data_IF_205429220745
#
_entry.id   IF_205429220745
#
_cell.length_a   1.000
_cell.length_b   1.000
_cell.length_c   1.000
_cell.angle_alpha   90.00
_cell.angle_beta   90.00
_cell.angle_gamma   90.00
#
_symmetry.space_group_name_H-M   'P 1'
#
loop_
_entity.id
_entity.type
_entity.pdbx_description
1 polymer ?
#
# COMPACT_ATOMS: atom_id res chain seq x y z
N UNK A 1 4.74 20.82 -10.25
CA UNK A 1 4.67 19.72 -10.51
C UNK A 1 6.49 19.57 -9.54
N UNK A 2 6.21 18.96 -8.12
CA UNK A 2 7.46 18.75 -7.75
C UNK A 2 8.05 17.18 -8.14
N UNK A 3 9.07 17.60 -8.57
CA UNK A 3 10.00 15.98 -8.89
C UNK A 3 10.22 15.70 -7.64
N UNK A 4 9.48 14.74 -7.01
CA UNK A 4 10.03 13.60 -5.74
C UNK A 4 11.15 13.45 -6.21
N UNK A 5 12.27 12.78 -5.30
CA UNK A 5 13.49 12.33 -5.80
C UNK A 5 13.08 10.91 -5.46
N UNK A 6 13.66 9.88 -6.53
CA UNK A 6 13.96 8.47 -6.99
C UNK A 6 15.02 7.78 -6.48
N UNK A 7 15.24 6.48 -5.32
CA UNK A 7 16.00 6.57 -5.15
C UNK A 7 16.42 5.20 -4.60
N UNK A 8 16.82 4.26 -4.73
CA UNK A 8 17.16 2.87 -4.68
C UNK A 8 16.31 2.61 -2.88
N UNK A 9 16.15 1.82 -2.86
CA UNK A 9 15.43 1.44 -1.11
C UNK A 9 16.76 0.75 -0.46
N UNK A 10 18.06 -0.12 -0.75
CA UNK A 10 19.37 -0.35 -0.29
C UNK A 10 19.78 1.12 -0.14
N UNK A 11 19.56 2.29 -0.19
CA UNK A 11 20.17 3.51 -0.04
C UNK A 11 19.72 4.29 1.30
N UNK A 12 18.27 3.69 1.96
CA UNK A 12 17.58 3.95 3.36
C UNK A 12 18.11 3.21 4.36
N UNK A 13 18.24 4.30 4.99
CA UNK A 13 18.81 3.60 6.57
C UNK A 13 17.32 3.51 7.30
N UNK A 14 17.16 2.02 8.29
CA UNK A 14 15.60 2.12 8.68
C UNK A 14 16.17 2.25 10.25
N UNK A 15 15.21 3.37 10.91
CA UNK A 15 15.57 3.52 12.50
C UNK A 15 14.05 2.81 13.14
N UNK A 16 14.09 2.59 14.61
CA UNK A 16 13.96 1.53 15.47
C UNK A 16 12.28 2.28 15.66
N UNK A 17 11.96 3.71 14.83
CA UNK A 17 10.76 3.99 15.09
C UNK A 17 10.17 3.93 13.65
N UNK A 18 10.53 3.09 12.75
CA UNK A 18 9.65 2.52 11.37
C UNK A 18 9.76 4.01 10.45
N UNK A 19 10.93 5.02 11.07
CA UNK A 19 11.51 5.83 10.10
C UNK A 19 12.45 5.89 8.79
N UNK A 20 12.17 6.27 7.75
CA UNK A 20 12.84 5.79 6.47
C UNK A 20 14.33 6.85 6.69
N UNK A 21 15.58 7.01 6.63
CA UNK A 21 16.04 7.81 6.39
C UNK A 21 17.12 7.91 5.28
N UNK A 22 17.23 8.97 4.67
CA UNK A 22 18.41 9.13 3.79
C UNK A 22 19.22 10.49 3.71
N UNK A 23 20.49 9.80 3.95
CA UNK A 23 21.52 10.75 4.47
C UNK A 23 21.53 11.41 5.66
N UNK A 24 21.00 10.83 6.30
CA UNK A 24 20.78 11.20 7.90
C UNK A 24 19.27 12.11 8.44
N UNK A 25 18.59 11.85 7.21
CA UNK A 25 17.64 13.09 7.57
C UNK A 25 15.99 12.34 6.50
N UNK A 26 15.06 12.63 7.44
CA UNK A 26 13.44 11.55 7.42
C UNK A 26 13.39 11.77 5.45
N UNK A 27 13.03 10.80 4.69
CA UNK A 27 13.52 10.65 3.98
C UNK A 27 11.78 10.53 3.16
N UNK A 28 11.94 12.29 2.15
CA UNK A 28 10.90 11.90 1.31
C UNK A 28 10.85 11.74 -0.39
N UNK A 29 9.96 11.29 -0.76
CA UNK A 29 10.24 10.72 -2.37
C UNK A 29 10.00 9.27 -2.37
N UNK A 30 10.30 8.64 -3.52
CA UNK A 30 10.22 7.47 -3.96
C UNK A 30 11.77 6.41 -4.12
N UNK A 31 11.39 5.34 -2.86
CA UNK A 31 12.17 4.03 -3.26
C UNK A 31 11.55 3.28 -3.71
N UNK A 32 12.63 2.87 -4.52
CA UNK A 32 12.48 1.56 -5.46
C UNK A 32 13.64 0.53 -5.59
N UNK A 33 13.40 -0.69 -5.52
CA UNK A 33 14.01 -1.73 -5.82
C UNK A 33 13.49 -2.34 -7.17
N UNK A 34 14.56 -3.10 -7.91
CA UNK A 34 14.88 -3.72 -9.34
C UNK A 34 15.66 -4.88 -9.12
N UNK A 35 14.82 -5.96 -9.26
CA UNK A 35 15.49 -7.35 -10.38
C UNK A 35 15.18 -7.91 -11.48
N UNK A 36 15.55 -8.57 -11.97
CA UNK A 36 15.63 -9.22 -13.20
C UNK A 36 14.70 -10.52 -12.92
N UNK A 37 14.77 -11.19 -12.00
CA UNK A 37 13.67 -12.17 -11.18
C UNK A 37 12.71 -11.78 -10.28
N UNK A 38 12.72 -11.29 -9.49
CA UNK A 38 11.83 -10.41 -8.47
C UNK A 38 10.29 -9.68 -9.16
N UNK A 39 11.03 -8.95 -10.07
CA UNK A 39 10.87 -7.64 -10.85
C UNK A 39 10.86 -5.98 -9.78
N UNK A 40 10.44 -5.23 -9.83
CA UNK A 40 10.18 -3.73 -9.36
C UNK A 40 8.79 -3.39 -8.05
N UNK A 41 9.79 -2.80 -6.75
CA UNK A 41 8.75 -2.17 -6.21
C UNK A 41 8.92 -0.61 -5.90
N UNK A 42 8.18 -0.07 -6.32
CA UNK A 42 8.26 1.60 -5.90
C UNK A 42 7.47 1.93 -4.41
N UNK A 43 7.61 2.48 -3.55
CA UNK A 43 7.24 3.23 -2.47
C UNK A 43 7.42 4.29 -2.17
N UNK A 44 6.11 5.48 -2.00
CA UNK A 44 6.33 6.81 -1.46
C UNK A 44 6.82 6.98 -0.42
N UNK A 45 7.65 8.34 0.15
CA UNK A 45 7.38 8.03 1.43
C UNK A 45 7.06 9.91 1.86
N UNK A 46 6.82 9.86 2.92
CA UNK A 46 6.81 11.81 3.40
C UNK A 46 7.19 11.44 4.55
N UNK A 47 8.35 12.42 5.17
CA UNK A 47 9.17 12.34 6.43
C UNK A 47 9.32 11.06 6.63
N UNK A 48 9.38 10.26 6.00
CA UNK A 48 10.37 9.05 6.82
C UNK A 48 9.69 8.33 6.80
N UNK A 49 8.09 8.09 6.41
CA UNK A 49 6.98 7.06 6.61
C UNK A 49 6.27 7.00 5.37
N UNK A 50 6.03 5.74 4.58
CA UNK A 50 5.47 5.55 3.65
C UNK A 50 3.89 5.99 4.07
N UNK A 51 3.78 7.00 2.70
CA UNK A 51 2.34 7.91 2.90
C UNK A 51 2.78 8.27 1.19
N UNK A 52 1.36 7.80 0.87
CA UNK A 52 0.70 8.09 -0.61
C UNK A 52 1.10 6.08 -0.95
N UNK A 53 1.28 6.23 -2.77
CA UNK A 53 1.14 4.88 -3.40
C UNK A 53 2.71 4.32 -3.25
N UNK A 54 2.02 2.49 -3.08
CA UNK A 54 3.17 1.39 -3.68
C UNK A 54 2.88 0.91 -4.74
N UNK A 55 3.58 0.39 -5.65
CA UNK A 55 3.04 -0.39 -6.68
C UNK A 55 4.26 -1.51 -6.68
N UNK A 56 4.09 -2.58 -6.96
CA UNK A 56 5.07 -4.31 -7.31
C UNK A 56 5.04 -3.89 -8.81
N UNK A 57 5.49 -4.65 -9.43
CA UNK A 57 5.68 -5.22 -10.86
C UNK A 57 6.61 -6.70 -10.86
N UNK A 58 5.46 -7.20 -11.40
CA UNK A 58 6.27 -8.76 -12.47
C UNK A 58 7.64 -8.28 -13.11
N UNK A 59 8.46 -9.46 -13.21
CA UNK A 59 9.64 -9.31 -13.85
C UNK A 59 9.51 -9.14 -15.23
N UNK A 60 8.07 -9.44 -15.70
CA UNK A 60 7.72 -9.18 -17.47
C UNK A 60 7.30 -7.43 -17.17
N UNK A 61 7.48 -6.50 -16.50
CA UNK A 61 6.76 -5.30 -15.75
C UNK A 61 5.69 -4.82 -15.96
N UNK A 62 4.93 -5.94 -15.91
CA UNK A 62 3.26 -6.17 -15.78
C UNK A 62 3.03 -5.93 -14.16
N UNK A 63 1.88 -4.84 -13.81
CA UNK A 63 1.62 -4.61 -12.73
C UNK A 63 0.80 -5.60 -11.83
N UNK A 64 1.59 -5.78 -10.67
CA UNK A 64 1.83 -7.55 -9.64
C UNK A 64 0.24 -6.74 -8.37
N UNK A 65 0.68 -5.31 -8.11
CA UNK A 65 0.13 -4.67 -6.54
C UNK A 65 -0.21 -3.29 -6.98
N UNK A 66 -1.05 -2.82 -6.04
CA UNK A 66 -0.92 -1.14 -5.58
C UNK A 66 -1.76 -1.09 -4.64
N UNK A 67 -0.98 -0.28 -3.72
CA UNK A 67 -1.54 -0.31 -2.13
C UNK A 67 -1.75 1.28 -2.16
N UNK A 68 -2.57 1.50 -1.29
CA UNK A 68 -2.27 2.74 -0.20
C UNK A 68 -1.92 3.16 0.88
N UNK A 69 -0.90 3.82 1.42
CA UNK A 69 -0.45 3.97 2.41
C UNK A 69 -0.56 5.42 3.02
N UNK A 70 -0.73 5.91 4.03
CA UNK A 70 -0.80 6.94 5.15
C UNK A 70 -0.15 6.93 6.24
N UNK A 71 0.82 7.50 6.60
CA UNK A 71 2.00 7.37 8.01
C UNK A 71 2.21 5.74 7.99
N UNK A 72 2.59 4.87 7.58
CA UNK A 72 3.11 3.80 7.37
C UNK A 72 1.78 2.65 7.77
N UNK A 73 0.82 3.07 7.58
CA UNK A 73 -0.65 2.25 7.72
C UNK A 73 -1.28 1.94 6.28
N UNK A 74 -1.45 0.75 5.96
CA UNK A 74 -2.41 0.52 4.72
C UNK A 74 -4.06 1.51 5.25
N UNK A 75 -4.44 2.10 4.18
CA UNK A 75 -5.00 3.34 4.32
C UNK A 75 -5.56 3.45 2.56
N UNK A 76 -6.68 3.49 2.30
CA UNK A 76 -7.28 3.38 0.95
C UNK A 76 -7.02 2.12 0.24
N UNK A 77 -7.08 2.08 -1.24
CA UNK A 77 -7.69 1.49 -2.04
C UNK A 77 -6.35 0.41 -2.30
N UNK A 78 -6.61 -0.93 -2.21
CA UNK A 78 -5.63 -1.92 -3.19
C UNK A 78 -6.03 -3.10 -4.30
N UNK A 79 -4.83 -3.23 -4.83
CA UNK A 79 -5.33 -4.37 -5.89
C UNK A 79 -3.93 -5.49 -6.29
N UNK A 80 -5.09 -6.48 -6.62
CA UNK A 80 -3.57 -7.59 -7.09
C UNK A 80 -3.85 -8.03 -7.81
N UNK A 81 -2.80 -8.22 -9.33
CA UNK A 81 -3.24 -8.69 -10.03
C UNK A 81 -2.40 -9.94 -11.09
N UNK A 82 -3.10 -10.85 -12.07
CA UNK A 82 -2.17 -11.86 -12.40
C UNK A 82 -1.37 -11.53 -13.06
N UNK A 83 -0.47 -12.23 -13.22
CA UNK A 83 0.64 -12.63 -14.84
C UNK A 83 0.36 -12.06 -16.05
N UNK A 84 -1.02 -11.92 -16.10
CA UNK A 84 -1.81 -11.40 -18.00
C UNK A 84 -2.24 -10.44 -17.12
N UNK A 85 -2.29 -9.49 -16.13
CA UNK A 85 -2.78 -8.41 -15.78
C UNK A 85 -4.20 -8.24 -15.30
N UNK A 86 -4.51 -9.28 -15.22
CA UNK A 86 -6.48 -9.30 -14.78
C UNK A 86 -6.11 -8.73 -13.27
N UNK A 87 -7.42 -8.04 -12.57
CA UNK A 87 -7.54 -8.18 -11.36
C UNK A 87 -7.80 -9.87 -10.46
N UNK A 88 -6.74 -10.10 -9.29
CA UNK A 88 -7.39 -10.97 -9.04
C UNK A 88 -7.90 -11.42 -7.69
N UNK A 89 -7.77 -10.27 -6.74
CA UNK A 89 -8.32 -8.95 -5.79
C UNK A 89 -8.49 -7.66 -5.83
N UNK A 90 -9.15 -7.10 -5.18
CA UNK A 90 -9.11 -5.82 -4.80
C UNK A 90 -9.57 -5.57 -3.85
N UNK A 91 -9.85 -4.57 -2.66
CA UNK A 91 -10.47 -3.72 -1.72
C UNK A 91 -9.77 -2.86 -1.15
N UNK A 92 -10.05 -2.51 0.36
CA UNK A 92 -9.50 -1.07 0.99
C UNK A 92 -9.67 -1.15 2.27
N UNK A 93 -8.21 -0.98 2.68
CA UNK A 93 -7.63 -0.49 4.45
C UNK A 93 -7.81 0.84 4.50
N UNK A 94 -8.58 0.49 6.33
CA UNK A 94 -8.26 1.79 6.58
C UNK A 94 -7.23 1.39 8.03
N UNK A 95 -6.39 1.90 8.36
CA UNK A 95 -5.58 2.05 9.39
C UNK A 95 -5.05 0.97 9.67
N UNK A 96 -5.08 0.34 8.48
CA UNK A 96 -4.44 -1.33 8.67
C UNK A 96 -5.54 -2.52 8.86
N UNK A 97 -6.67 -1.99 9.00
CA UNK A 97 -8.08 -2.90 9.16
C UNK A 97 -8.88 -2.87 7.66
N UNK A 98 -8.80 -4.35 7.24
CA UNK A 98 -9.14 -4.74 5.84
C UNK A 98 -10.63 -4.48 6.00
N UNK A 99 -10.99 -3.53 5.42
CA UNK A 99 -12.70 -3.11 5.16
C UNK A 99 -13.93 -3.66 4.44
N UNK A 100 -13.12 -3.73 3.15
CA UNK A 100 -13.84 -4.43 2.28
C UNK A 100 -12.63 -5.38 1.33
N UNK A 101 -12.83 -6.51 0.87
CA UNK A 101 -12.37 -7.37 -0.51
C UNK A 101 -13.38 -8.00 -1.42
N UNK A 102 -13.24 -7.98 -2.59
CA UNK A 102 -13.57 -9.51 -3.40
C UNK A 102 -12.37 -9.39 -4.01
N UNK A 103 -12.75 -11.26 -4.37
CA UNK A 103 -11.68 -11.98 -4.75
C UNK A 103 -12.76 -12.57 -6.02
N UNK A 104 -11.62 -12.42 -7.47
CA UNK A 104 -12.27 -13.03 -8.73
C UNK A 104 -11.11 -14.05 -8.99
N UNK A 105 -12.27 -14.68 -10.02
CA UNK A 105 -11.82 -16.06 -10.95
C UNK A 105 -10.81 -15.42 -12.72
N UNK A 106 -10.41 -16.53 -12.89
CA UNK A 106 -9.80 -15.89 -14.03
C UNK A 106 -10.38 -15.68 -15.33
N UNK A 107 -11.89 -15.63 -14.93
CA UNK A 107 -12.89 -15.06 -16.06
C UNK A 107 -13.55 -13.90 -15.51
N UNK A 108 -13.13 -13.42 -14.38
CA UNK A 108 -13.28 -11.79 -14.02
C UNK A 108 -14.63 -12.02 -13.26
N UNK A 109 -15.57 -13.54 -12.51
CA UNK A 109 -16.35 -13.02 -12.21
C UNK A 109 -16.05 -13.61 -10.38
N UNK A 110 -16.72 -12.98 -9.12
CA UNK A 110 -16.61 -12.52 -8.04
C UNK A 110 -16.58 -14.11 -6.93
N UNK A 111 -15.78 -14.72 -7.05
CA UNK A 111 -15.41 -15.59 -5.71
C UNK A 111 -15.96 -15.44 -4.38
N UNK A 112 -15.72 -14.77 -3.70
CA UNK A 112 -15.92 -14.15 -2.35
C UNK A 112 -16.27 -12.48 -2.57
N UNK A 113 -16.53 -12.24 -1.51
CA UNK A 113 -16.92 -10.98 -1.02
C UNK A 113 -17.00 -10.68 0.33
N UNK A 114 -16.04 -9.88 0.68
CA UNK A 114 -15.80 -9.98 2.48
C UNK A 114 -16.27 -7.92 2.47
N UNK A 115 -17.09 -7.62 3.73
CA UNK A 115 -17.19 -6.93 4.13
C UNK A 115 -17.36 -6.80 5.86
N UNK A 116 -16.56 -5.90 6.54
CA UNK A 116 -15.93 -5.91 7.80
C UNK A 116 -18.12 -5.59 8.23
N UNK A 117 -17.92 -6.60 9.51
CA UNK A 117 -18.99 -6.26 10.37
C UNK A 117 -18.55 -4.68 11.62
N UNK A 118 -18.94 -3.74 11.94
CA UNK A 118 -18.89 -2.54 12.31
C UNK A 118 -19.36 -2.82 13.74
N UNK A 119 -20.35 -3.34 13.95
CA UNK A 119 -20.42 -4.12 15.20
C UNK A 119 -19.68 -5.23 15.64
N UNK A 120 -18.98 -6.06 14.89
CA UNK A 120 -17.98 -7.12 15.42
C UNK A 120 -16.99 -6.10 16.43
N UNK A 121 -15.96 -7.48 16.90
CA UNK A 121 -14.28 -6.81 17.44
C UNK A 121 -14.14 -5.82 16.53
N UNK A 122 -13.40 -6.64 15.23
CA UNK A 122 -12.76 -5.80 14.76
C UNK A 122 -12.87 -4.16 14.29
N UNK A 123 -14.47 -4.31 13.68
CA UNK A 123 -15.18 -3.00 13.48
C UNK A 123 -15.54 -2.13 14.54
N UNK A 124 -15.27 -2.15 15.95
CA UNK A 124 -15.31 -1.33 16.92
C UNK A 124 -13.77 -0.74 16.93
N UNK A 125 -13.21 -1.63 16.43
CA UNK A 125 -12.07 -1.25 16.99
C UNK A 125 -11.06 0.09 15.65
N UNK A 126 -11.83 -0.39 14.11
CA UNK A 126 -11.74 0.70 13.31
C UNK A 126 -12.37 2.12 13.49
N UNK A 127 -13.77 1.94 14.01
CA UNK A 127 -14.96 3.14 14.53
C UNK A 127 -13.72 3.97 15.75
N UNK A 128 -12.71 3.21 16.69
CA UNK A 128 -12.31 4.25 17.68
C UNK A 128 -11.27 4.42 16.41
N UNK A 129 -10.25 3.97 16.43
CA UNK A 129 -9.09 4.65 14.84
C UNK A 129 -9.71 5.30 14.43
N UNK A 130 -11.05 5.84 13.63
CA UNK A 130 -11.62 6.36 12.83
C UNK A 130 -11.52 7.94 14.15
N UNK A 131 -12.05 7.82 14.88
CA UNK A 131 -12.44 8.59 15.91
C UNK A 131 -11.38 9.27 16.88
N UNK A 132 -10.33 8.79 16.76
CA UNK A 132 -8.86 9.29 17.42
C UNK A 132 -8.09 9.31 15.84
N UNK A 133 -8.05 9.35 15.16
CA UNK A 133 -6.60 9.62 14.08
C UNK A 133 -7.58 10.98 12.44
N UNK A 134 -8.32 10.46 12.67
CA UNK A 134 -9.20 11.52 11.75
C UNK A 134 -8.54 11.27 10.19
N UNK A 135 -8.02 10.99 9.42
CA UNK A 135 -7.24 10.48 8.18
C UNK A 135 -8.45 10.54 7.38
N UNK A 136 -8.56 11.48 6.25
CA UNK A 136 -9.74 10.90 5.36
C UNK A 136 -8.78 10.17 4.15
N UNK A 137 -9.91 9.33 3.61
CA UNK A 137 -9.08 8.48 2.26
C UNK A 137 -9.06 9.89 1.49
N UNK A 138 -7.74 10.58 0.87
CA UNK A 138 -7.59 11.05 -0.43
C UNK A 138 -8.48 10.60 -1.46
N UNK A 139 -9.14 11.37 -2.13
CA UNK A 139 -10.19 11.20 -3.33
C UNK A 139 -9.18 11.15 -4.59
#
# INVERSE_FOLDING_TARGET
>A
MVNLPMIRASELDFESDLVYMYQGEPFTGVAYEDSPTLGRSEVMYSSGLQDGSSRDWYPSGKVKSEMMFARNDRHGGYRNYDEAGRVVEEGVYEYSVLVSRVLFDSAGNIVEEFNIDLDGGTGRILQRLRNERGWKLDE
#
